data_IF_273359542907
#
_entry.id   IF_273359542907
#
_cell.length_a   1.000
_cell.length_b   1.000
_cell.length_c   1.000
_cell.angle_alpha   90.00
_cell.angle_beta   90.00
_cell.angle_gamma   90.00
#
_symmetry.space_group_name_H-M   'P 1'
#
loop_
_entity.id
_entity.type
_entity.pdbx_description
1 polymer ?
#
# COMPACT_ATOMS: atom_id res chain seq x y z
N UNK A 1 -21.57 -6.02 -15.08
CA UNK A 1 -21.54 -6.76 -13.67
C UNK A 1 -20.47 -5.77 -13.70
N UNK A 2 -20.79 -4.61 -12.67
CA UNK A 2 -19.70 -3.69 -11.98
C UNK A 2 -18.66 -4.28 -11.65
N UNK A 3 -16.90 -4.22 -11.42
CA UNK A 3 -16.71 -4.63 -10.44
C UNK A 3 -16.16 -3.78 -9.20
N UNK A 4 -16.07 -4.15 -8.33
CA UNK A 4 -15.79 -3.14 -7.17
C UNK A 4 -14.58 -3.14 -6.83
N UNK A 5 -13.89 -1.80 -7.40
CA UNK A 5 -12.67 -1.55 -7.21
C UNK A 5 -12.80 -0.93 -5.16
N UNK A 6 -11.58 -1.30 -5.12
CA UNK A 6 -10.97 -0.84 -3.72
C UNK A 6 -10.11 0.02 -3.78
N UNK A 7 -10.22 0.96 -2.70
CA UNK A 7 -9.16 2.49 -2.47
C UNK A 7 -8.86 2.40 -0.92
N UNK A 8 -7.20 2.05 -1.12
CA UNK A 8 -6.77 2.55 0.38
C UNK A 8 -5.93 3.41 0.01
N UNK A 9 -6.07 4.38 1.25
CA UNK A 9 -5.42 5.78 1.83
C UNK A 9 -4.68 5.38 3.19
N UNK A 10 -3.32 5.49 2.75
CA UNK A 10 -2.41 5.20 4.04
C UNK A 10 -1.78 7.12 4.12
N UNK A 11 -2.08 7.50 5.17
CA UNK A 11 -1.31 8.77 6.14
C UNK A 11 0.10 8.37 7.17
N UNK A 12 1.04 8.53 6.75
CA UNK A 12 2.27 8.59 7.68
C UNK A 12 3.16 9.37 8.19
N UNK A 13 3.40 9.61 9.27
CA UNK A 13 4.01 10.69 9.92
C UNK A 13 5.21 10.55 10.38
N UNK A 14 6.05 9.73 9.32
CA UNK A 14 7.54 9.46 9.42
C UNK A 14 8.11 8.77 8.07
N UNK A 15 7.28 8.41 6.90
CA UNK A 15 7.32 7.89 6.18
C UNK A 15 7.60 8.48 4.79
N UNK A 16 8.09 8.66 3.77
CA UNK A 16 8.18 9.64 2.83
C UNK A 16 7.32 8.39 1.48
N UNK A 17 6.34 8.77 0.74
CA UNK A 17 5.90 8.92 -0.25
C UNK A 17 6.58 7.23 -0.87
N UNK A 18 8.06 7.35 -1.42
CA UNK A 18 8.68 6.18 -1.54
C UNK A 18 8.83 5.30 -0.79
N UNK A 19 9.06 5.36 0.11
CA UNK A 19 9.03 4.36 1.42
C UNK A 19 7.84 3.44 1.73
N UNK A 20 6.54 3.76 1.73
CA UNK A 20 5.10 3.66 1.43
C UNK A 20 4.95 3.11 0.43
N UNK A 21 5.50 3.11 -1.13
CA UNK A 21 4.59 2.84 -1.96
C UNK A 21 6.19 1.33 -2.06
N UNK A 22 7.12 1.26 -1.87
CA UNK A 22 8.38 0.25 -1.50
C UNK A 22 7.38 -0.46 -0.67
N UNK A 23 6.76 -0.57 0.20
CA UNK A 23 5.96 -1.33 1.37
C UNK A 23 4.88 -1.93 0.71
N UNK A 24 4.09 -1.43 -0.12
CA UNK A 24 2.96 -1.54 -0.64
C UNK A 24 3.58 -2.43 -1.70
N UNK A 25 4.46 -2.92 -2.51
CA UNK A 25 4.97 -3.11 -3.81
C UNK A 25 5.40 -4.30 -2.62
N UNK A 26 6.87 -4.44 -1.98
CA UNK A 26 6.84 -5.76 -1.32
C UNK A 26 5.87 -6.11 -0.32
N UNK A 27 4.81 -6.15 0.25
CA UNK A 27 3.64 -6.51 0.85
C UNK A 27 2.73 -7.13 -0.70
N UNK A 28 2.61 -6.26 -1.89
CA UNK A 28 1.88 -7.06 -3.14
C UNK A 28 3.15 -8.43 -2.96
N UNK A 29 3.82 -8.32 -3.27
CA UNK A 29 5.01 -9.81 -3.39
C UNK A 29 4.71 -10.37 -2.18
N UNK A 30 4.47 -10.17 -1.08
CA UNK A 30 4.72 -11.77 -0.21
C UNK A 30 3.26 -12.08 -0.24
N UNK A 31 2.14 -11.22 -0.44
CA UNK A 31 0.72 -11.54 -0.73
C UNK A 31 0.54 -12.70 -1.91
N UNK A 32 1.30 -12.40 -2.86
CA UNK A 32 1.31 -13.35 -4.37
C UNK A 32 2.22 -14.73 -3.75
N UNK A 33 3.61 -14.50 -3.12
CA UNK A 33 4.00 -15.52 -2.95
C UNK A 33 3.29 -16.89 -1.51
N UNK A 34 2.63 -15.93 -0.71
CA UNK A 34 1.57 -16.26 0.39
C UNK A 34 0.86 -17.37 -0.35
N UNK A 35 0.95 -17.04 -1.45
CA UNK A 35 -0.61 -17.99 -2.32
C UNK A 35 -0.18 -19.46 -2.72
N UNK A 36 0.96 -18.85 -2.91
CA UNK A 36 1.98 -20.17 -3.86
C UNK A 36 2.42 -21.37 -2.75
N UNK A 37 2.55 -21.26 -1.85
CA UNK A 37 3.18 -21.69 -0.65
C UNK A 37 1.86 -22.68 0.24
N UNK A 38 0.53 -22.50 -0.26
CA UNK A 38 -0.77 -23.19 0.11
C UNK A 38 -1.11 -24.19 -0.37
N UNK A 39 -0.29 -24.78 -1.33
CA UNK A 39 -0.55 -25.31 -2.77
C UNK A 39 -0.75 -26.77 -2.05
N UNK A 40 -0.71 -27.50 -0.84
CA UNK A 40 -0.59 -28.70 -0.44
C UNK A 40 -1.80 -28.96 0.15
N UNK A 41 -2.78 -28.20 0.40
CA UNK A 41 -3.87 -28.48 1.57
C UNK A 41 -5.18 -28.06 0.55
N UNK A 42 -6.27 -29.12 -0.28
CA UNK A 42 -7.34 -28.74 -0.62
C UNK A 42 -8.07 -27.91 0.09
N UNK A 43 -9.00 -27.34 -1.00
CA UNK A 43 -10.45 -26.83 -0.06
C UNK A 43 -10.63 -24.83 0.11
N UNK A 44 -9.46 -24.61 -0.57
CA UNK A 44 -9.84 -22.92 -0.87
C UNK A 44 -10.03 -22.21 -2.35
N UNK A 45 -11.23 -22.32 -2.95
CA UNK A 45 -11.51 -21.81 -4.50
C UNK A 45 -11.55 -20.39 -4.58
N UNK A 46 -11.14 -19.58 -3.26
CA UNK A 46 -11.27 -18.00 -3.64
C UNK A 46 -10.43 -17.05 -3.43
N UNK A 47 -8.65 -17.77 -3.50
CA UNK A 47 -7.82 -16.79 -2.72
C UNK A 47 -6.73 -16.88 -3.94
N UNK A 48 -6.72 -16.90 -5.11
CA UNK A 48 -5.73 -17.26 -6.13
C UNK A 48 -5.47 -15.64 -7.06
N UNK A 49 -6.79 -15.10 -7.02
CA UNK A 49 -7.07 -14.07 -7.89
C UNK A 49 -7.50 -12.35 -7.19
N UNK A 50 -6.43 -12.15 -6.01
CA UNK A 50 -7.18 -11.01 -5.80
C UNK A 50 -5.94 -9.89 -6.16
N UNK A 51 -6.45 -9.02 -7.15
CA UNK A 51 -5.36 -8.06 -7.92
C UNK A 51 -4.72 -7.40 -7.20
N UNK A 52 -3.08 -6.93 -7.23
CA UNK A 52 -2.35 -6.15 -6.53
C UNK A 52 -2.62 -4.64 -6.45
N UNK A 53 -2.71 -3.88 -5.15
CA UNK A 53 -2.18 -2.87 -4.62
C UNK A 53 -1.43 -1.61 -6.01
N UNK A 54 -2.56 -1.15 -6.61
CA UNK A 54 -1.52 0.09 -7.87
C UNK A 54 -1.67 0.86 -7.38
N UNK A 55 -0.28 1.80 -6.70
CA UNK A 55 -0.26 3.13 -6.78
C UNK A 55 -0.89 4.10 -7.51
N UNK A 56 -2.32 5.01 -7.09
CA UNK A 56 -2.87 5.86 -7.52
C UNK A 56 -2.56 7.46 -7.64
N UNK A 57 -2.10 7.76 -6.19
CA UNK A 57 -2.42 9.16 -6.30
C UNK A 57 -1.55 9.64 -4.61
N UNK A 58 -0.23 10.35 -4.97
CA UNK A 58 -0.54 11.07 -3.09
C UNK A 58 -1.12 12.68 -2.95
N UNK A 59 -1.64 12.93 -1.71
CA UNK A 59 -2.05 13.85 -1.52
C UNK A 59 -0.47 14.79 -1.48
N UNK A 60 -0.09 15.82 -1.91
CA UNK A 60 0.70 16.83 -1.16
C UNK A 60 1.60 16.57 0.05
N UNK A 61 2.25 15.87 0.73
CA UNK A 61 3.22 16.01 1.68
C UNK A 61 3.60 17.44 1.77
N UNK A 62 2.56 17.62 3.46
CA UNK A 62 2.93 18.95 3.77
C UNK A 62 4.35 19.37 4.09
N UNK A 63 4.82 20.14 4.19
CA UNK A 63 6.18 20.57 4.05
C UNK A 63 6.44 20.63 5.64
N UNK A 64 7.60 20.20 5.73
CA UNK A 64 8.36 19.83 7.23
C UNK A 64 8.54 21.03 7.71
N UNK A 65 7.32 21.53 8.46
CA UNK A 65 7.70 22.87 9.46
C UNK A 65 8.77 22.71 10.24
N UNK A 66 9.99 23.05 10.08
CA UNK A 66 11.44 23.44 10.64
C UNK A 66 10.82 24.28 11.68
N UNK A 67 11.04 24.11 13.12
CA UNK A 67 10.98 24.96 14.05
C UNK A 67 12.16 24.35 14.95
N UNK A 68 13.08 25.34 14.98
CA UNK A 68 14.46 25.79 16.08
C UNK A 68 15.00 24.59 15.52
N UNK A 69 15.46 24.33 14.19
CA UNK A 69 16.62 23.54 13.33
C UNK A 69 16.13 22.15 13.61
N UNK A 70 15.10 21.50 13.97
CA UNK A 70 14.82 20.30 14.29
C UNK A 70 13.53 20.04 12.94
N UNK A 71 13.80 19.01 12.27
CA UNK A 71 13.41 18.24 11.56
C UNK A 71 11.21 18.35 11.98
N UNK A 72 10.38 19.13 11.38
CA UNK A 72 8.95 18.19 12.08
C UNK A 72 8.81 17.04 11.90
N UNK A 73 7.29 16.79 11.83
CA UNK A 73 6.55 15.45 11.41
C UNK A 73 6.61 15.59 10.17
N UNK A 74 7.11 14.46 9.28
CA UNK A 74 6.96 14.34 7.81
C UNK A 74 5.57 13.50 7.28
N UNK A 75 4.96 14.38 7.15
CA UNK A 75 3.46 13.74 6.65
C UNK A 75 3.06 13.40 5.03
N UNK A 76 3.24 11.80 4.95
CA UNK A 76 2.62 11.38 3.84
C UNK A 76 1.52 10.68 3.57
N UNK A 77 0.71 11.30 2.68
CA UNK A 77 -1.21 10.39 1.88
C UNK A 77 -0.82 10.22 1.17
N UNK A 78 -0.63 8.49 0.82
CA UNK A 78 -0.72 8.07 -0.41
C UNK A 78 -2.07 7.28 -0.75
N UNK A 79 -2.30 6.73 -1.77
CA UNK A 79 -3.32 6.77 -2.06
C UNK A 79 -2.97 5.34 -2.85
N UNK A 80 -4.01 4.23 -2.92
CA UNK A 80 -3.69 2.92 -3.54
C UNK A 80 -4.88 2.31 -4.08
N UNK A 81 -5.13 1.87 -5.86
CA UNK A 81 -6.15 1.13 -6.27
C UNK A 81 -6.36 -0.47 -6.51
N UNK A 82 -6.69 -1.01 -6.19
CA UNK A 82 -7.08 -2.16 -6.18
C UNK A 82 -8.65 -3.11 -7.02
N UNK A 83 -8.72 -3.50 -8.24
CA UNK A 83 -9.91 -3.56 -9.60
C UNK A 83 -9.74 -5.04 -9.38
#
# INVERSE_FOLDING_TARGET
>A
MDRISSAIVIISCNNTKDELVQEVESFNQRSINTSSEVEAAKDQEVQTNVPPFRYLSHVRTYPTFMFGGSEGLRVATVAFLRN
#
